data_IF_829846210622
#
_entry.id   IF_829846210622
#
_cell.length_a   1.000
_cell.length_b   1.000
_cell.length_c   1.000
_cell.angle_alpha   90.00
_cell.angle_beta   90.00
_cell.angle_gamma   90.00
#
_symmetry.space_group_name_H-M   'P 1'
#
loop_
_entity.id
_entity.type
_entity.pdbx_description
1 polymer ?
#
# COMPACT_ATOMS: atom_id res chain seq x y z
N UNK A 1 7.32 10.73 3.10
CA UNK A 1 5.45 9.99 3.07
C UNK A 1 5.01 11.19 2.27
N UNK A 2 5.31 12.48 2.82
CA UNK A 2 4.36 13.54 1.93
C UNK A 2 4.49 13.41 0.47
N UNK A 3 5.40 13.23 -0.48
CA UNK A 3 5.21 13.33 -1.77
C UNK A 3 4.91 11.62 -2.21
N UNK A 4 4.59 11.17 -1.13
CA UNK A 4 4.65 9.51 -2.02
C UNK A 4 2.74 10.01 -1.63
N UNK A 5 2.02 10.07 -0.57
CA UNK A 5 0.54 10.53 -0.15
C UNK A 5 0.20 11.14 -1.65
N UNK A 6 0.89 12.74 -2.14
CA UNK A 6 0.59 13.70 -3.00
C UNK A 6 0.70 13.56 -4.45
N UNK A 7 1.97 12.71 -4.70
CA UNK A 7 2.02 12.81 -6.11
C UNK A 7 2.23 11.04 -6.66
N UNK A 8 2.57 10.49 -5.33
CA UNK A 8 2.04 8.91 -5.92
C UNK A 8 0.81 8.64 -6.47
N UNK A 9 -0.06 8.80 -6.21
CA UNK A 9 -1.44 8.74 -6.39
C UNK A 9 -1.61 8.70 -7.95
N UNK A 10 -0.99 9.93 -8.83
CA UNK A 10 -0.52 10.78 -10.25
C UNK A 10 0.58 9.62 -10.69
N UNK A 11 1.56 9.46 -10.41
CA UNK A 11 2.93 9.02 -10.73
C UNK A 11 2.25 7.32 -10.90
N UNK A 12 1.47 6.44 -9.61
CA UNK A 12 1.21 5.49 -9.95
C UNK A 12 -0.43 5.06 -10.82
N UNK A 13 -1.20 6.07 -11.13
CA UNK A 13 -1.98 6.10 -12.68
C UNK A 13 -1.38 6.25 -13.64
N UNK A 14 -0.96 7.18 -13.94
CA UNK A 14 0.06 7.64 -15.26
C UNK A 14 1.34 6.63 -15.39
N UNK A 15 1.77 5.27 -14.79
CA UNK A 15 2.02 4.30 -14.71
C UNK A 15 1.65 3.14 -15.31
N UNK A 16 0.70 3.19 -14.58
CA UNK A 16 -0.40 1.93 -15.04
C UNK A 16 -0.99 2.06 -16.54
N UNK A 17 -1.52 3.22 -16.76
CA UNK A 17 -1.88 3.72 -18.29
C UNK A 17 -0.83 3.57 -19.59
N UNK A 18 0.49 3.83 -19.14
CA UNK A 18 1.19 4.60 -19.84
C UNK A 18 1.77 2.61 -20.38
N UNK A 19 1.82 1.80 -18.79
CA UNK A 19 2.00 0.32 -18.85
C UNK A 19 0.88 -0.76 -19.79
N UNK A 20 -0.25 -0.16 -19.53
CA UNK A 20 -1.29 -0.72 -20.26
C UNK A 20 -1.24 -0.70 -21.53
N UNK A 21 -1.19 0.86 -21.93
CA UNK A 21 -0.82 0.81 -23.42
C UNK A 21 -0.26 0.27 -24.08
N UNK A 22 1.31 0.13 -23.55
CA UNK A 22 2.03 -1.16 -24.08
C UNK A 22 1.74 -2.16 -24.03
N UNK A 23 1.33 -2.65 -23.24
CA UNK A 23 0.76 -3.93 -23.32
C UNK A 23 -0.46 -4.35 -24.42
N UNK A 24 -1.20 -3.27 -24.81
CA UNK A 24 -2.30 -3.74 -25.83
C UNK A 24 -1.42 -3.56 -27.35
N UNK A 25 -0.60 -2.31 -27.18
CA UNK A 25 0.05 -2.02 -28.51
C UNK A 25 1.04 -4.00 -28.98
N UNK A 26 1.27 -4.42 -27.91
CA UNK A 26 1.85 -5.53 -28.27
C UNK A 26 1.08 -6.94 -28.03
N UNK A 27 -0.60 -6.33 -28.03
CA UNK A 27 -1.24 -7.74 -28.16
C UNK A 27 -0.94 -8.52 -27.28
N UNK A 28 -0.76 -8.17 -25.80
CA UNK A 28 -0.03 -9.02 -25.02
C UNK A 28 -1.68 -10.17 -24.66
N UNK A 29 -1.73 -11.33 -24.20
CA UNK A 29 -2.26 -12.33 -24.09
C UNK A 29 -3.57 -11.70 -23.05
N UNK A 30 -4.67 -12.14 -23.00
CA UNK A 30 -5.70 -11.80 -22.21
C UNK A 30 -5.58 -9.97 -21.35
N UNK A 31 -5.17 -9.30 -22.12
CA UNK A 31 -5.35 -7.83 -22.00
C UNK A 31 -6.84 -7.09 -22.67
N UNK A 32 -6.78 -7.10 -23.59
CA UNK A 32 -7.99 -6.80 -24.55
C UNK A 32 -9.17 -7.53 -23.67
N UNK A 33 -9.36 -8.05 -23.45
CA UNK A 33 -10.48 -8.94 -22.60
C UNK A 33 -10.57 -8.25 -21.56
N UNK A 34 -9.54 -8.01 -20.74
CA UNK A 34 -9.61 -7.53 -19.20
C UNK A 34 -9.95 -6.46 -19.75
N UNK A 35 -9.52 -5.42 -20.67
CA UNK A 35 -10.26 -3.95 -20.78
C UNK A 35 -11.65 -4.22 -21.84
N UNK A 36 -12.05 -4.91 -22.11
CA UNK A 36 -13.32 -5.08 -22.65
C UNK A 36 -14.18 -5.48 -21.61
N UNK A 37 -13.90 -5.85 -20.37
CA UNK A 37 -14.72 -6.00 -19.59
C UNK A 37 -14.99 -5.05 -18.35
N UNK A 38 -13.60 -4.39 -18.37
CA UNK A 38 -12.97 -3.27 -17.34
C UNK A 38 -14.28 -1.65 -17.65
N UNK A 39 -14.38 -1.71 -18.71
CA UNK A 39 -14.17 -0.65 -19.55
C UNK A 39 -16.41 -0.22 -19.19
N UNK A 40 -16.91 -1.85 -19.71
CA UNK A 40 -18.24 -1.36 -18.89
C UNK A 40 -18.44 -1.73 -17.26
N UNK A 41 -17.56 -2.01 -16.80
CA UNK A 41 -18.13 -1.99 -15.19
C UNK A 41 -17.43 -0.50 -15.08
N UNK A 42 -16.62 0.03 -15.00
CA UNK A 42 -16.12 1.41 -14.67
C UNK A 42 -17.13 2.25 -15.34
N UNK A 43 -17.79 2.12 -16.48
CA UNK A 43 -18.95 3.23 -16.78
C UNK A 43 -19.90 3.07 -16.25
N UNK A 44 -20.56 1.95 -15.42
CA UNK A 44 -21.38 1.45 -14.78
C UNK A 44 -21.45 2.66 -13.04
N UNK A 45 -20.15 2.41 -13.01
CA UNK A 45 -19.80 3.32 -11.43
C UNK A 45 -20.22 4.46 -11.55
N UNK A 46 -19.03 5.17 -13.21
CA UNK A 46 -19.13 6.54 -13.45
C UNK A 46 -20.72 7.07 -13.70
N UNK A 47 -21.62 6.37 -13.79
CA UNK A 47 -23.03 6.59 -14.39
C UNK A 47 -23.44 6.94 -13.21
N UNK A 48 -23.19 5.33 -11.71
CA UNK A 48 -24.06 5.92 -10.37
C UNK A 48 -23.67 7.05 -9.81
N UNK A 49 -22.31 7.48 -9.71
CA UNK A 49 -21.46 8.66 -9.61
C UNK A 49 -22.51 9.91 -10.01
N UNK A 50 -22.25 10.21 -11.20
CA UNK A 50 -23.52 10.93 -11.80
C UNK A 50 -24.52 11.07 -11.93
N UNK A 51 -25.31 9.89 -11.39
CA UNK A 51 -26.66 10.45 -11.60
C UNK A 51 -26.78 10.46 -9.98
N UNK A 52 -26.08 10.38 -8.68
CA UNK A 52 -26.25 10.65 -7.03
C UNK A 52 -25.84 12.30 -7.45
N UNK A 53 -25.19 12.86 -9.04
CA UNK A 53 -25.56 14.25 -9.32
C UNK A 53 -23.58 15.24 -8.59
N UNK A 54 -22.73 14.35 -8.33
CA UNK A 54 -21.55 13.84 -7.73
C UNK A 54 -21.02 14.70 -9.00
N UNK A 55 -20.33 15.88 -8.72
CA UNK A 55 -19.42 15.95 -9.80
C UNK A 55 -18.53 15.28 -10.43
N UNK A 56 -17.73 14.60 -11.20
CA UNK A 56 -16.86 13.31 -11.64
C UNK A 56 -15.87 14.12 -11.19
N UNK A 57 -15.34 15.32 -11.04
CA UNK A 57 -13.86 15.99 -11.15
C UNK A 57 -13.81 15.69 -9.42
N UNK A 58 -14.76 16.12 -8.75
CA UNK A 58 -14.97 16.41 -7.36
C UNK A 58 -14.98 14.57 -6.61
N UNK A 59 -15.39 13.65 -7.22
CA UNK A 59 -15.39 12.61 -6.70
C UNK A 59 -13.81 11.82 -7.08
N UNK A 60 -13.11 12.35 -8.65
CA UNK A 60 -11.47 12.37 -8.80
C UNK A 60 -10.83 12.39 -7.26
N UNK A 61 -11.39 13.64 -7.37
CA UNK A 61 -10.08 14.50 -6.25
C UNK A 61 -10.77 14.27 -4.81
N UNK A 62 -11.85 13.92 -4.50
CA UNK A 62 -12.11 13.91 -3.07
C UNK A 62 -12.24 12.46 -2.82
N UNK A 63 -12.51 11.35 -3.93
CA UNK A 63 -12.64 10.22 -2.90
C UNK A 63 -11.33 9.26 -3.66
N UNK A 64 -11.38 8.92 -4.72
CA UNK A 64 -10.12 8.07 -6.20
C UNK A 64 -8.92 8.59 -5.02
N UNK A 65 -8.84 9.61 -5.25
CA UNK A 65 -7.23 10.47 -4.89
C UNK A 65 -6.79 10.35 -3.44
N UNK A 66 -7.74 10.61 -2.53
CA UNK A 66 -7.43 10.24 -0.72
C UNK A 66 -7.43 8.65 -0.53
N UNK A 67 -7.86 7.87 -1.29
CA UNK A 67 -7.94 6.53 -1.27
C UNK A 67 -6.89 5.99 -1.89
N UNK A 68 -6.46 6.45 -2.89
CA UNK A 68 -5.20 6.05 -3.58
C UNK A 68 -3.50 6.86 -2.44
N UNK A 69 -4.55 7.94 -1.99
CA UNK A 69 -2.97 8.22 -0.81
C UNK A 69 -3.02 7.44 0.26
N UNK A 70 -4.06 7.25 0.81
CA UNK A 70 -4.38 6.29 2.00
C UNK A 70 -3.75 5.10 1.99
N UNK A 71 -4.21 4.40 0.80
CA UNK A 71 -3.29 3.12 0.73
C UNK A 71 -1.76 3.32 0.73
N UNK A 72 -1.73 3.98 -0.16
CA UNK A 72 -0.12 4.45 -0.02
C UNK A 72 0.68 4.78 1.10
N UNK A 73 0.20 5.14 2.45
CA UNK A 73 1.15 5.19 3.74
C UNK A 73 1.90 3.97 3.99
N UNK A 74 0.77 2.55 3.79
CA UNK A 74 1.46 1.05 3.91
C UNK A 74 1.95 0.62 3.36
N UNK A 75 1.73 0.63 2.07
CA UNK A 75 2.85 0.31 0.72
C UNK A 75 4.36 1.57 1.32
N UNK A 76 4.04 2.44 1.43
CA UNK A 76 5.29 3.63 1.83
C UNK A 76 6.43 2.90 3.00
N UNK A 77 5.06 2.81 4.22
CA UNK A 77 5.93 2.06 5.29
C UNK A 77 6.41 0.72 5.24
N UNK A 78 5.59 -0.05 4.60
CA UNK A 78 6.34 -1.38 4.23
C UNK A 78 7.25 -1.97 3.16
N UNK A 79 7.66 -0.64 2.17
CA UNK A 79 8.24 -0.29 0.79
C UNK A 79 9.99 -0.16 2.23
N UNK A 80 10.59 -1.42 2.39
CA UNK A 80 11.78 -1.60 2.93
C UNK A 80 12.52 -2.69 2.54
N UNK A 81 13.85 -3.18 2.31
CA UNK A 81 14.45 -4.45 2.46
C UNK A 81 14.59 -4.66 3.71
N UNK A 82 14.28 -5.98 3.37
CA UNK A 82 14.20 -7.10 4.92
C UNK A 82 14.71 -8.64 4.03
N UNK A 83 15.87 -9.45 4.12
CA UNK A 83 15.88 -10.42 3.93
C UNK A 83 14.76 -11.25 4.10
N UNK A 84 13.69 -11.46 5.06
CA UNK A 84 12.16 -11.66 5.55
C UNK A 84 11.20 -11.12 5.30
N UNK A 85 10.01 -11.58 4.53
CA UNK A 85 8.99 -10.57 4.28
C UNK A 85 7.99 -10.43 5.61
N UNK A 86 8.50 -10.89 6.62
CA UNK A 86 8.00 -10.49 8.12
C UNK A 86 8.43 -9.02 8.43
N UNK A 87 9.79 -8.95 8.01
CA UNK A 87 10.45 -7.77 9.02
C UNK A 87 10.47 -6.29 7.78
N UNK A 88 9.58 -6.56 6.68
CA UNK A 88 9.03 -6.25 5.83
C UNK A 88 7.99 -5.08 6.77
N UNK A 89 7.07 -6.08 7.26
CA UNK A 89 6.06 -5.71 7.66
C UNK A 89 5.92 -4.50 8.72
N UNK A 90 5.20 -3.96 8.79
CA UNK A 90 5.09 -2.61 10.30
C UNK A 90 3.42 -3.15 10.82
N UNK A 91 4.27 -3.27 12.18
CA UNK A 91 3.37 -2.45 12.96
C UNK A 91 2.68 -1.55 13.62
N UNK A 92 1.96 -0.79 13.14
CA UNK A 92 1.54 0.19 13.89
C UNK A 92 0.17 0.19 14.96
N UNK A 93 0.89 0.37 16.30
CA UNK A 93 -0.07 -0.19 17.57
C UNK A 93 -1.45 0.92 17.33
N UNK A 94 -1.53 2.22 17.71
CA UNK A 94 -2.86 2.88 17.96
C UNK A 94 -2.96 3.82 16.70
N UNK A 95 -4.10 3.72 16.07
CA UNK A 95 -4.38 4.87 14.94
C UNK A 95 -5.40 5.32 14.72
N UNK A 96 -6.01 6.26 15.01
CA UNK A 96 -7.45 6.44 13.92
C UNK A 96 -7.69 5.91 13.02
N UNK A 97 -6.12 5.85 11.81
CA UNK A 97 -6.47 4.85 10.70
C UNK A 97 -6.68 3.76 10.80
N UNK A 98 -6.33 3.02 11.53
CA UNK A 98 -7.12 1.88 11.84
C UNK A 98 -8.06 0.67 11.17
N UNK A 99 -9.40 1.98 11.39
CA UNK A 99 -10.34 1.42 10.69
C UNK A 99 -10.74 1.71 9.53
N UNK A 100 -9.94 2.32 8.70
CA UNK A 100 -9.80 3.15 7.53
C UNK A 100 -9.22 1.74 6.82
N UNK A 101 -8.27 1.04 7.67
CA UNK A 101 -7.39 0.00 6.97
C UNK A 101 -8.11 -1.44 7.30
N UNK A 102 -9.07 -1.22 8.11
CA UNK A 102 -9.64 -2.65 8.07
C UNK A 102 -8.60 -3.37 9.34
N UNK A 103 -7.92 -2.20 10.40
CA UNK A 103 -7.10 -3.00 11.47
C UNK A 103 -5.69 -3.86 10.52
N UNK A 104 -5.62 -3.87 9.18
CA UNK A 104 -4.45 -4.08 8.37
C UNK A 104 -3.25 -3.42 8.72
N UNK A 105 -3.36 -2.03 9.85
CA UNK A 105 -1.98 -1.30 10.69
C UNK A 105 -1.39 -2.45 11.50
N UNK A 106 -1.49 -3.69 11.97
CA UNK A 106 -1.39 -5.18 12.26
C UNK A 106 -0.97 -6.05 10.97
N UNK A 107 -0.42 -5.69 10.03
CA UNK A 107 -0.43 -6.48 9.03
C UNK A 107 -0.05 -7.71 8.69
N UNK A 108 0.78 -8.10 9.88
CA UNK A 108 1.59 -8.79 10.05
C UNK A 108 0.73 -10.39 10.72
N UNK A 109 0.24 -10.01 11.62
CA UNK A 109 -1.05 -11.11 12.00
C UNK A 109 -2.33 -11.05 11.20
N UNK A 110 -2.96 -10.41 10.24
CA UNK A 110 -3.37 -10.71 9.18
C UNK A 110 -2.94 -11.72 7.59
N UNK A 111 -1.35 -11.85 7.70
CA UNK A 111 -0.33 -12.48 6.92
C UNK A 111 -0.39 -13.49 7.61
N UNK A 112 -0.60 -13.64 8.74
CA UNK A 112 -0.29 -14.79 9.42
C UNK A 112 -1.42 -15.95 9.98
N UNK A 113 -2.85 -15.15 9.96
CA UNK A 113 -4.20 -15.41 10.04
C UNK A 113 -4.76 -15.00 9.15
N UNK A 114 -4.97 -15.28 7.76
CA UNK A 114 -5.59 -14.45 6.83
C UNK A 114 -7.14 -14.72 7.12
N UNK A 115 -7.81 -16.00 7.53
CA UNK A 115 -9.30 -15.85 7.61
C UNK A 115 -9.40 -15.47 9.14
N UNK A 116 -8.74 -14.56 10.02
CA UNK A 116 -9.10 -14.16 11.18
C UNK A 116 -10.22 -12.78 10.22
N UNK A 117 -11.40 -12.84 11.21
CA UNK A 117 -11.86 -11.14 11.32
C UNK A 117 -10.85 -9.82 11.24
N UNK A 118 -11.26 -9.13 10.45
CA UNK A 118 -10.37 -8.21 10.59
C UNK A 118 -10.55 -7.36 12.22
N UNK A 119 -11.58 -7.50 12.51
CA UNK A 119 -12.36 -6.52 13.71
C UNK A 119 -11.56 -7.61 14.73
N UNK A 120 -11.06 -8.89 14.59
CA UNK A 120 -10.06 -9.54 15.72
C UNK A 120 -9.14 -9.33 15.61
N UNK A 121 -8.37 -8.58 14.91
CA UNK A 121 -6.83 -8.64 15.13
C UNK A 121 -6.30 -7.52 16.20
N UNK A 122 -6.89 -6.80 16.25
CA UNK A 122 -6.34 -6.19 17.60
C UNK A 122 -6.49 -7.04 18.96
N UNK A 123 -7.38 -7.82 19.45
CA UNK A 123 -7.27 -8.85 20.25
C UNK A 123 -6.30 -9.75 20.11
N UNK A 124 -6.64 -10.59 18.62
CA UNK A 124 -4.90 -11.12 18.61
C UNK A 124 -3.98 -10.63 18.62
N UNK A 125 -3.47 -9.40 18.07
CA UNK A 125 -2.40 -8.69 18.57
C UNK A 125 -1.85 -8.74 20.10
N UNK A 126 -2.64 -8.19 20.73
CA UNK A 126 -2.75 -7.84 22.20
C UNK A 126 -2.38 -9.26 23.07
N UNK A 127 -2.99 -10.64 22.49
CA UNK A 127 -2.34 -11.92 22.83
C UNK A 127 -0.96 -12.28 22.97
N UNK A 128 -0.66 -11.72 22.24
CA UNK A 128 0.94 -12.76 21.48
C UNK A 128 1.60 -11.33 21.45
N UNK A 129 1.86 -9.99 21.44
CA UNK A 129 2.38 -8.60 21.29
C UNK A 129 3.37 -8.90 21.58
N UNK A 130 4.19 -9.64 22.21
CA UNK A 130 5.86 -10.04 22.27
C UNK A 130 6.18 -10.48 20.74
N UNK A 131 5.56 -12.20 20.41
CA UNK A 131 5.77 -12.59 19.16
C UNK A 131 5.55 -12.05 18.21
N UNK A 132 4.65 -11.08 17.80
CA UNK A 132 4.14 -10.60 16.84
C UNK A 132 5.95 -9.42 16.67
N UNK A 133 6.20 -8.51 17.60
CA UNK A 133 6.86 -7.60 17.38
C UNK A 133 8.46 -8.74 17.37
N UNK A 134 8.61 -9.54 17.83
CA UNK A 134 10.00 -10.68 18.02
C UNK A 134 9.84 -10.70 15.70
N UNK A 135 8.72 -11.24 15.81
CA UNK A 135 8.64 -12.08 13.94
C UNK A 135 9.04 -10.84 13.25
N UNK A 136 8.32 -9.62 13.43
CA UNK A 136 8.96 -8.11 12.51
C UNK A 136 10.04 -7.30 12.36
N UNK A 137 11.09 -8.45 13.63
CA UNK A 137 12.52 -7.55 13.93
C UNK A 137 12.46 -6.48 14.76
N UNK A 138 11.12 -6.06 15.68
CA UNK A 138 10.45 -4.92 16.14
C UNK A 138 10.31 -3.59 15.36
N UNK A 139 9.88 -3.69 14.12
CA UNK A 139 9.44 -2.66 13.12
C UNK A 139 8.18 -2.18 13.70
N UNK A 140 8.00 -1.44 14.57
CA UNK A 140 6.84 -1.05 15.62
C UNK A 140 7.04 0.63 15.45
N UNK A 141 5.48 1.15 15.32
CA UNK A 141 5.03 2.16 16.35
C UNK A 141 4.11 2.44 16.19
N UNK A 142 4.24 3.38 16.91
CA UNK A 142 2.56 3.78 17.70
C UNK A 142 1.77 4.71 17.00
N UNK A 143 1.81 5.09 16.43
CA UNK A 143 1.00 5.47 15.90
C UNK A 143 1.81 5.75 13.76
N UNK A 144 0.58 6.34 13.14
CA UNK A 144 0.94 6.63 11.86
C UNK A 144 1.46 8.45 11.84
N UNK A 145 1.47 9.12 12.62
CA UNK A 145 2.40 10.35 12.94
C UNK A 145 3.73 10.05 13.54
N UNK A 146 3.99 9.15 14.04
CA UNK A 146 5.52 9.32 14.61
C UNK A 146 6.09 8.79 13.38
N UNK A 147 5.29 7.73 12.68
CA UNK A 147 5.96 7.44 11.15
C UNK A 147 6.10 8.85 10.21
N UNK A 148 5.12 9.85 9.81
CA UNK A 148 5.04 10.50 9.67
C UNK A 148 5.88 12.01 9.94
N UNK A 149 6.82 12.14 11.15
CA UNK A 149 7.54 12.51 12.05
C UNK A 149 8.92 12.02 11.27
N UNK A 150 8.82 11.26 11.36
CA UNK A 150 10.05 10.55 11.15
C UNK A 150 10.27 10.84 9.49
N UNK A 151 9.51 10.08 8.57
CA UNK A 151 9.86 10.42 7.52
C UNK A 151 8.86 11.08 6.13
N UNK A 152 8.36 12.22 6.81
CA UNK A 152 7.16 13.31 6.60
C UNK A 152 8.41 13.18 4.88
N UNK A 153 9.00 14.13 5.19
CA UNK A 153 10.10 15.31 4.44
C UNK A 153 11.36 14.89 4.34
N UNK A 154 11.38 13.75 5.02
CA UNK A 154 13.21 12.54 4.90
C UNK A 154 12.75 11.62 4.01
N UNK A 155 13.81 11.00 3.35
CA UNK A 155 14.16 9.70 2.08
C UNK A 155 14.35 8.50 3.66
N UNK A 156 13.33 7.51 3.19
CA UNK A 156 12.87 6.56 4.02
C UNK A 156 14.27 5.58 3.58
N UNK A 157 14.23 4.91 2.68
CA UNK A 157 15.03 3.79 1.71
C UNK A 157 15.68 4.46 0.71
N UNK A 158 16.88 4.06 0.39
CA UNK A 158 17.18 3.71 -1.20
C UNK A 158 16.85 3.84 -1.95
N UNK A 159 16.49 4.24 -3.26
CA UNK A 159 16.01 3.60 -4.27
C UNK A 159 16.91 2.23 -4.76
N UNK A 160 17.93 2.06 -4.96
CA UNK A 160 18.52 1.58 -5.47
C UNK A 160 18.62 0.55 -4.32
N UNK A 161 18.39 -1.52 -4.61
CA UNK A 161 18.04 -2.44 -4.22
C UNK A 161 19.46 -2.81 -2.92
N UNK A 162 19.25 -2.75 -1.91
CA UNK A 162 20.81 -3.16 -1.11
C UNK A 162 21.75 -4.36 -1.22
N UNK A 163 20.50 -5.35 -1.70
CA UNK A 163 21.25 -6.57 -1.83
C UNK A 163 22.09 -6.07 -3.56
N UNK A 164 22.04 -5.49 -4.23
CA UNK A 164 22.91 -5.26 -5.53
C UNK A 164 24.13 -4.37 -5.44
N UNK A 165 23.87 -4.19 -3.97
CA UNK A 165 25.51 -3.50 -3.76
C UNK A 165 26.55 -4.99 -2.80
N UNK A 166 25.53 -5.69 -2.63
CA UNK A 166 26.71 -6.99 -2.41
C UNK A 166 27.71 -7.52 -3.48
N UNK A 167 28.90 -6.49 -3.81
CA UNK A 167 30.18 -6.40 -4.69
C UNK A 167 30.30 -8.02 -3.92
N UNK A 168 30.99 -8.62 -4.98
CA UNK A 168 31.34 -9.82 -5.17
C UNK A 168 32.47 -9.59 -3.99
N UNK A 169 32.66 -9.86 -2.81
CA UNK A 169 34.07 -9.97 -1.87
C UNK A 169 35.22 -10.83 -2.32
N UNK A 170 36.35 -10.42 -2.53
CA UNK A 170 37.28 -11.72 -2.90
C UNK A 170 37.32 -12.95 -2.18
N UNK A 171 37.28 -13.95 -2.89
CA UNK A 171 37.32 -15.08 -2.57
C UNK A 171 38.05 -15.39 -1.65
N UNK A 172 38.41 -15.59 -0.32
CA UNK A 172 39.40 -16.10 0.52
C UNK A 172 39.71 -17.53 0.37
#
# INVERSE_FOLDING_TARGET
>A
LLGRVLLGPWLVAVAFFVSEAGLLRRDVHGVRLAWALHVPAALVVIALVWAMGIPLWLYLLGVCWPGLSLIAIRTFAEHRWHETPEGRTIIVERSPLAWLFLYNNLHIVHHKLPSAPWYDLPRLYRERRGEWQAMNGGYVFPNYLALWRRWGLSVKEPVVHPALRREAGPAA
#
